data_IF_851705346750
#
_entry.id   IF_851705346750
#
_cell.length_a   1.000
_cell.length_b   1.000
_cell.length_c   1.000
_cell.angle_alpha   90.00
_cell.angle_beta   90.00
_cell.angle_gamma   90.00
#
_symmetry.space_group_name_H-M   'P 1'
#
loop_
_entity.id
_entity.type
_entity.pdbx_description
1 polymer ?
#
# COMPACT_ATOMS: atom_id res chain seq x y z
N UNK A 1 -31.48 47.39 -21.01
CA UNK A 1 -30.11 46.61 -20.66
C UNK A 1 -29.78 46.02 -21.77
N UNK A 2 -28.96 46.52 -22.10
CA UNK A 2 -28.16 45.38 -23.00
C UNK A 2 -27.31 44.39 -22.91
N UNK A 3 -27.13 43.89 -21.98
CA UNK A 3 -26.10 42.68 -22.39
C UNK A 3 -25.04 42.73 -23.50
N UNK A 4 -23.52 43.38 -23.05
CA UNK A 4 -23.04 43.19 -24.07
C UNK A 4 -22.26 41.80 -24.79
N UNK A 5 -22.28 41.98 -26.02
CA UNK A 5 -21.87 40.49 -26.55
C UNK A 5 -20.40 40.10 -26.20
N UNK A 6 -19.65 40.59 -25.77
CA UNK A 6 -18.23 40.32 -24.73
C UNK A 6 -18.27 40.00 -23.92
N UNK A 7 -19.53 40.43 -22.66
CA UNK A 7 -20.28 39.46 -21.56
C UNK A 7 -20.83 38.01 -21.74
N UNK A 8 -21.14 37.90 -23.15
CA UNK A 8 -22.04 36.65 -23.60
C UNK A 8 -20.70 35.81 -24.03
N UNK A 9 -19.60 36.39 -24.87
CA UNK A 9 -18.74 35.38 -25.53
C UNK A 9 -17.76 34.92 -24.06
N UNK A 10 -17.38 36.07 -23.09
CA UNK A 10 -16.84 36.02 -21.81
C UNK A 10 -17.32 34.38 -21.63
N UNK A 11 -18.54 34.40 -21.32
CA UNK A 11 -19.51 33.26 -20.28
C UNK A 11 -19.39 31.83 -21.27
N UNK A 12 -19.08 31.87 -22.35
CA UNK A 12 -19.50 31.00 -23.21
C UNK A 12 -18.07 29.93 -23.10
N UNK A 13 -16.89 31.17 -23.12
CA UNK A 13 -15.49 30.83 -23.46
C UNK A 13 -15.03 30.01 -22.16
N UNK A 14 -15.69 30.68 -20.69
CA UNK A 14 -14.70 30.14 -19.58
C UNK A 14 -15.97 28.85 -19.61
N UNK A 15 -16.93 28.56 -19.57
CA UNK A 15 -17.97 27.01 -19.61
C UNK A 15 -17.23 26.14 -20.40
N UNK A 16 -16.64 26.84 -21.63
CA UNK A 16 -16.04 25.56 -22.62
C UNK A 16 -14.73 25.29 -22.01
N UNK A 17 -13.92 25.91 -20.90
CA UNK A 17 -12.81 25.83 -20.79
C UNK A 17 -13.04 24.78 -19.13
N UNK A 18 -13.76 24.96 -18.44
CA UNK A 18 -14.44 24.54 -17.43
C UNK A 18 -15.12 22.89 -17.80
N UNK A 19 -15.46 22.91 -18.82
CA UNK A 19 -15.63 21.60 -19.43
C UNK A 19 -14.53 20.66 -20.22
N UNK A 20 -13.65 21.05 -20.60
CA UNK A 20 -12.26 20.89 -20.82
C UNK A 20 -11.72 20.39 -19.69
N UNK A 21 -11.58 21.11 -18.57
CA UNK A 21 -10.64 21.06 -17.82
C UNK A 21 -11.33 19.41 -16.75
N UNK A 22 -12.52 19.78 -17.00
CA UNK A 22 -13.91 18.29 -16.39
C UNK A 22 -13.25 17.18 -17.04
N UNK A 23 -13.31 17.61 -18.47
CA UNK A 23 -13.43 15.93 -18.85
C UNK A 23 -11.61 15.40 -19.08
N UNK A 24 -10.80 16.69 -19.14
CA UNK A 24 -8.86 15.80 -18.33
C UNK A 24 -9.17 15.52 -16.99
N UNK A 25 -9.58 16.31 -16.64
CA UNK A 25 -10.23 15.34 -14.82
C UNK A 25 -10.40 14.27 -14.72
N UNK A 26 -11.75 13.74 -15.10
CA UNK A 26 -12.35 12.19 -16.03
C UNK A 26 -11.27 11.38 -16.24
N UNK A 27 -10.83 11.53 -17.18
CA UNK A 27 -10.50 10.99 -17.91
C UNK A 27 -9.03 10.83 -17.44
N UNK A 28 -8.04 11.37 -16.44
CA UNK A 28 -7.33 11.42 -15.96
C UNK A 28 -7.11 9.98 -14.70
N UNK A 29 -8.46 10.79 -14.07
CA UNK A 29 -9.19 9.63 -12.31
C UNK A 29 -9.31 8.54 -13.26
N UNK A 30 -10.19 8.19 -14.53
CA UNK A 30 -10.38 7.28 -14.86
C UNK A 30 -8.97 6.02 -15.59
N UNK A 31 -8.55 6.65 -15.83
CA UNK A 31 -6.93 6.01 -16.53
C UNK A 31 -5.85 5.44 -14.59
N UNK A 32 -6.18 6.47 -13.60
CA UNK A 32 -5.48 6.41 -12.54
C UNK A 32 -6.47 5.25 -11.88
N UNK A 33 -8.02 5.07 -11.48
CA UNK A 33 -8.54 3.71 -11.20
C UNK A 33 -8.08 2.42 -11.88
N UNK A 34 -8.19 2.86 -13.31
CA UNK A 34 -7.76 1.45 -14.34
C UNK A 34 -6.26 1.00 -14.24
N UNK A 35 -4.96 1.75 -13.79
CA UNK A 35 -4.24 1.50 -13.37
C UNK A 35 -4.18 0.51 -12.13
N UNK A 36 -4.88 1.17 -11.04
CA UNK A 36 -4.80 0.53 -9.62
C UNK A 36 -5.42 -1.14 -9.71
N UNK A 37 -6.70 -0.66 -10.63
CA UNK A 37 -7.51 -2.28 -10.27
C UNK A 37 -6.97 -3.00 -11.40
N UNK A 38 -6.09 -2.68 -12.52
CA UNK A 38 -5.15 -3.72 -13.16
C UNK A 38 -3.81 -4.16 -12.46
N UNK A 39 -3.40 -2.92 -11.35
CA UNK A 39 -1.58 -3.43 -10.48
C UNK A 39 -2.47 -4.67 -9.47
N UNK A 40 -3.89 -3.95 -8.81
CA UNK A 40 -4.12 -4.69 -7.64
C UNK A 40 -5.32 -6.29 -7.86
N UNK A 41 -5.43 -6.69 -9.51
CA UNK A 41 -6.03 -7.33 -10.01
C UNK A 41 -5.68 -8.52 -9.30
N UNK A 42 -4.76 -9.52 -8.94
CA UNK A 42 -4.33 -10.69 -8.22
C UNK A 42 -4.57 -10.74 -6.68
N UNK A 43 -4.67 -9.93 -6.18
CA UNK A 43 -4.40 -9.62 -4.78
C UNK A 43 -5.98 -9.82 -4.23
N UNK A 44 -6.48 -11.11 -4.16
CA UNK A 44 -7.44 -11.41 -3.59
C UNK A 44 -8.45 -10.77 -2.45
N UNK A 45 -9.54 -10.28 -2.36
CA UNK A 45 -10.01 -9.85 -1.43
C UNK A 45 -10.97 -10.83 -0.15
N UNK A 46 -10.28 -10.49 0.79
CA UNK A 46 -11.38 -12.28 2.06
C UNK A 46 -10.07 -12.42 2.82
N UNK A 47 -10.39 -13.24 3.32
CA UNK A 47 -9.09 -13.98 4.47
C UNK A 47 -7.79 -14.50 3.97
N UNK A 48 -7.01 -13.24 4.63
CA UNK A 48 -5.38 -14.36 4.85
C UNK A 48 -5.26 -15.71 4.92
N UNK A 49 -4.22 -15.98 4.24
CA UNK A 49 -3.70 -17.93 4.21
C UNK A 49 -2.95 -17.57 6.07
N UNK A 50 -3.10 -18.25 6.38
CA UNK A 50 -2.47 -17.85 7.93
C UNK A 50 -0.85 -19.02 7.60
N UNK A 51 0.11 -17.83 7.28
CA UNK A 51 0.81 -18.30 6.42
C UNK A 51 2.26 -18.06 7.85
N UNK A 52 3.39 -19.66 7.59
CA UNK A 52 4.39 -19.48 8.77
C UNK A 52 5.35 -18.02 8.56
N UNK A 53 5.91 -17.89 9.15
CA UNK A 53 6.42 -16.44 9.29
C UNK A 53 8.10 -16.74 9.80
N UNK A 54 9.50 -16.46 9.63
CA UNK A 54 10.29 -16.22 10.29
C UNK A 54 10.58 -15.14 10.10
N UNK A 55 10.39 -13.96 11.30
CA UNK A 55 11.15 -12.93 11.28
C UNK A 55 12.94 -12.15 11.89
N UNK A 56 12.94 -11.31 11.37
CA UNK A 56 14.18 -11.04 11.09
C UNK A 56 15.20 -11.13 12.90
N UNK A 57 14.28 -10.98 14.33
CA UNK A 57 14.75 -11.48 15.67
C UNK A 57 15.12 -12.73 15.92
N UNK A 58 14.44 -13.97 14.51
CA UNK A 58 14.69 -15.55 14.68
C UNK A 58 13.60 -16.08 15.17
N UNK A 59 12.45 -15.31 15.57
CA UNK A 59 11.22 -15.63 16.22
C UNK A 59 10.87 -16.13 14.88
N UNK A 60 10.06 -17.59 14.95
CA UNK A 60 9.02 -18.13 14.12
C UNK A 60 7.69 -17.83 14.61
N UNK A 61 6.78 -17.27 13.80
CA UNK A 61 5.53 -17.47 13.99
C UNK A 61 4.72 -17.47 12.80
N UNK A 62 3.46 -17.29 12.83
CA UNK A 62 2.37 -17.59 11.91
C UNK A 62 1.52 -16.13 11.80
N UNK A 63 1.01 -15.77 10.74
CA UNK A 63 0.34 -14.25 10.02
C UNK A 63 -0.35 -14.33 10.93
N UNK A 64 -1.18 -14.99 11.23
CA UNK A 64 -2.53 -15.11 12.22
C UNK A 64 -2.22 -14.57 13.46
N UNK A 65 -0.49 -15.87 14.41
CA UNK A 65 -0.49 -14.90 15.32
C UNK A 65 0.14 -14.21 15.57
N UNK A 66 0.27 -13.47 14.36
CA UNK A 66 1.27 -11.70 14.66
C UNK A 66 -0.27 -10.96 14.80
N UNK A 67 -0.69 -11.12 14.05
CA UNK A 67 -1.81 -10.39 14.01
C UNK A 67 -2.65 -10.22 15.26
N UNK A 68 -2.91 -11.50 15.60
CA UNK A 68 -3.82 -11.90 17.36
C UNK A 68 -2.94 -11.05 18.19
N UNK A 69 -1.96 -10.37 18.04
CA UNK A 69 -1.18 -9.45 19.25
C UNK A 69 -1.38 -7.89 19.09
N UNK A 70 -2.67 -8.13 18.18
CA UNK A 70 -3.27 -6.55 17.63
C UNK A 70 -4.67 -6.76 17.54
N UNK A 71 -5.43 -6.98 18.85
CA UNK A 71 -6.96 -7.14 18.48
C UNK A 71 -7.80 -6.24 18.57
N UNK A 72 -8.97 -6.08 17.42
CA UNK A 72 -9.30 -5.02 17.02
C UNK A 72 -8.51 -4.09 16.49
N UNK A 73 -7.82 -4.00 15.86
CA UNK A 73 -7.17 -3.28 14.97
C UNK A 73 -6.87 -3.55 13.24
N UNK A 74 -6.79 -2.82 12.47
CA UNK A 74 -6.31 -3.17 11.31
C UNK A 74 -5.06 -3.28 11.39
N UNK A 75 -4.01 -4.05 10.70
CA UNK A 75 -2.91 -4.10 10.42
C UNK A 75 -2.73 -4.63 9.12
N UNK A 76 -0.83 -3.92 8.67
CA UNK A 76 -0.95 -3.38 7.80
C UNK A 76 0.61 -4.55 6.95
N UNK A 77 0.72 -4.95 5.91
CA UNK A 77 1.31 -5.49 5.43
C UNK A 77 2.09 -5.15 4.66
N UNK A 78 3.27 -4.24 4.80
CA UNK A 78 4.23 -3.63 3.32
C UNK A 78 5.22 -4.93 2.83
N UNK A 79 4.81 -5.30 1.20
CA UNK A 79 6.16 -5.85 0.85
C UNK A 79 7.07 -5.40 0.00
N UNK A 80 8.00 -5.40 0.38
CA UNK A 80 9.48 -4.91 -0.11
C UNK A 80 10.53 -5.99 -0.91
N UNK A 81 11.31 -5.08 -1.46
CA UNK A 81 12.59 -5.68 -1.44
C UNK A 81 13.74 -4.89 -1.60
N UNK A 82 14.73 -5.71 -1.19
CA UNK A 82 16.36 -4.93 -0.92
C UNK A 82 16.75 -4.49 -2.21
N UNK A 83 16.30 -4.82 -3.43
CA UNK A 83 16.95 -4.27 -4.55
C UNK A 83 16.09 -3.19 -5.04
N UNK A 84 15.06 -2.92 -4.66
CA UNK A 84 14.22 -2.42 -4.92
C UNK A 84 14.06 -0.85 -5.12
N UNK A 85 14.06 0.10 -6.21
CA UNK A 85 14.76 1.17 -5.80
C UNK A 85 13.64 2.14 -4.89
N UNK A 86 12.22 1.57 -5.57
CA UNK A 86 11.12 2.57 -5.37
C UNK A 86 10.76 2.27 -4.15
N UNK A 87 11.15 0.71 -3.80
CA UNK A 87 10.83 0.73 -1.86
C UNK A 87 12.00 1.50 -1.19
N UNK A 88 12.89 1.75 -1.66
CA UNK A 88 13.76 2.74 -0.88
C UNK A 88 13.18 4.24 -0.74
N UNK A 89 12.37 4.70 -1.71
CA UNK A 89 11.06 5.88 -1.44
C UNK A 89 10.14 5.82 -0.49
N UNK A 90 9.52 4.99 -0.04
CA UNK A 90 8.93 4.83 0.68
C UNK A 90 9.27 4.34 1.96
N UNK A 91 10.80 4.06 2.56
CA UNK A 91 11.09 3.60 4.30
C UNK A 91 10.69 4.77 4.67
N UNK A 92 11.30 6.34 4.67
CA UNK A 92 10.70 6.97 5.77
C UNK A 92 8.91 6.67 6.31
N UNK A 93 8.60 6.90 4.71
CA UNK A 93 6.82 6.52 5.30
C UNK A 93 6.26 5.74 6.14
N UNK A 94 6.55 4.71 5.93
CA UNK A 94 7.06 3.08 6.51
C UNK A 94 7.48 3.24 7.80
N UNK A 95 8.31 3.58 7.74
CA UNK A 95 8.60 3.80 9.78
C UNK A 95 8.25 4.71 10.02
N UNK A 96 7.64 5.74 9.98
CA UNK A 96 6.15 6.71 10.21
C UNK A 96 4.75 6.10 11.01
N UNK A 97 4.64 5.05 9.52
CA UNK A 97 3.36 4.37 10.04
C UNK A 97 3.11 3.08 10.65
N UNK A 98 4.64 2.92 10.45
CA UNK A 98 4.67 2.03 12.11
C UNK A 98 4.81 2.64 13.33
N UNK A 99 4.95 4.24 13.22
CA UNK A 99 4.59 4.67 14.84
C UNK A 99 3.52 4.72 15.35
N UNK A 100 2.29 4.62 14.77
CA UNK A 100 0.51 4.79 15.00
C UNK A 100 -0.05 3.70 14.38
N UNK A 101 0.32 2.70 13.65
CA UNK A 101 -0.17 1.72 13.55
C UNK A 101 0.52 0.07 13.45
N UNK A 102 -0.11 -1.17 13.47
CA UNK A 102 0.96 -2.33 13.33
C UNK A 102 1.35 -2.87 11.99
N UNK A 103 2.66 -2.33 11.59
CA UNK A 103 3.05 -2.99 10.43
C UNK A 103 4.31 -3.96 10.43
N UNK A 104 3.18 -5.09 9.55
CA UNK A 104 4.55 -6.19 9.67
C UNK A 104 5.06 -5.72 7.79
N UNK A 105 6.45 -5.76 7.85
CA UNK A 105 6.94 -6.03 6.68
C UNK A 105 7.47 -7.28 6.05
N UNK A 106 7.46 -7.26 4.91
CA UNK A 106 7.67 -9.06 4.16
C UNK A 106 9.20 -8.68 3.28
N UNK A 107 9.96 -9.11 3.81
CA UNK A 107 11.17 -9.10 2.27
C UNK A 107 11.30 -9.61 1.17
N UNK A 108 10.70 -9.78 0.23
CA UNK A 108 10.23 -10.41 -0.95
C UNK A 108 11.74 -10.60 -1.37
N UNK A 109 12.18 -12.38 -1.96
CA UNK A 109 13.40 -11.77 -2.63
C UNK A 109 14.48 -11.48 -2.37
N UNK A 110 14.81 -11.17 -1.08
CA UNK A 110 16.54 -10.00 -0.40
C UNK A 110 17.01 -10.81 0.20
N UNK A 111 17.13 -12.38 0.13
CA UNK A 111 18.27 -13.06 0.83
C UNK A 111 17.64 -13.87 2.14
N UNK A 112 17.98 -14.44 2.50
CA UNK A 112 17.64 -15.01 4.21
C UNK A 112 17.89 -14.24 5.41
N UNK A 113 17.80 -14.26 6.82
CA UNK A 113 17.53 -13.85 7.58
C UNK A 113 18.62 -12.75 8.12
N UNK A 114 19.98 -13.40 7.80
CA UNK A 114 21.54 -12.23 7.99
C UNK A 114 21.88 -11.07 6.98
N UNK A 115 21.18 -11.28 5.36
CA UNK A 115 21.27 -10.23 4.58
C UNK A 115 20.28 -9.47 4.84
N UNK A 116 18.70 -9.74 4.55
CA UNK A 116 17.97 -8.98 5.27
C UNK A 116 18.14 -8.01 6.89
N UNK A 117 18.57 -8.94 7.94
CA UNK A 117 18.89 -7.72 8.64
C UNK A 117 19.69 -6.85 8.67
N UNK A 118 20.94 -7.07 7.81
CA UNK A 118 22.39 -5.91 7.66
C UNK A 118 21.57 -4.98 6.80
N UNK A 119 20.78 -5.57 5.81
CA UNK A 119 20.27 -4.13 5.47
C UNK A 119 19.39 -2.94 6.34
N UNK A 120 18.45 -3.76 7.10
CA UNK A 120 18.00 -2.95 8.04
C UNK A 120 18.51 -2.22 9.11
N UNK A 121 19.96 -2.98 9.61
CA UNK A 121 21.16 -2.00 10.17
C UNK A 121 21.20 -0.97 9.80
N UNK A 122 21.76 -1.22 8.50
CA UNK A 122 22.75 0.01 7.39
C UNK A 122 21.47 1.00 7.32
N UNK A 123 20.36 0.85 7.00
CA UNK A 123 19.37 1.95 6.54
C UNK A 123 18.61 2.59 7.99
N UNK A 124 19.05 1.68 9.14
CA UNK A 124 18.09 2.13 10.22
C UNK A 124 16.92 2.16 10.34
N UNK A 125 16.18 1.06 10.07
CA UNK A 125 15.09 0.36 10.21
C UNK A 125 14.25 -0.36 10.71
N UNK A 126 13.69 0.26 12.23
CA UNK A 126 13.35 -0.40 13.31
C UNK A 126 12.16 -1.28 12.97
N UNK A 127 12.21 -1.63 11.28
CA UNK A 127 11.03 -2.71 11.04
C UNK A 127 10.81 -4.43 11.76
N UNK A 128 9.41 -4.85 12.06
CA UNK A 128 9.56 -6.02 12.20
C UNK A 128 9.10 -6.96 10.96
N UNK A 129 10.40 -7.75 10.31
CA UNK A 129 10.82 -8.13 9.22
C UNK A 129 10.13 -9.56 9.27
N UNK A 130 9.19 -9.92 8.09
CA UNK A 130 9.10 -11.57 7.78
C UNK A 130 9.84 -11.78 6.70
N UNK A 131 10.72 -12.92 6.47
CA UNK A 131 11.70 -13.42 5.49
C UNK A 131 11.05 -14.29 4.54
N UNK A 132 10.97 -13.75 3.00
CA UNK A 132 10.68 -14.44 2.05
C UNK A 132 11.40 -14.28 1.41
N UNK A 133 12.49 -15.29 1.04
CA UNK A 133 13.57 -15.20 0.46
C UNK A 133 13.17 -15.57 -0.79
N UNK A 134 12.18 -16.52 -1.03
CA UNK A 134 11.52 -16.91 -2.57
C UNK A 134 11.16 -16.20 -3.03
N UNK A 135 10.12 -15.58 -2.50
CA UNK A 135 8.70 -14.97 -3.03
C UNK A 135 7.40 -15.20 -2.76
N UNK A 136 7.82 -16.48 -2.30
CA UNK A 136 6.62 -17.74 -1.76
C UNK A 136 5.23 -16.89 -1.11
N UNK A 137 5.52 -16.43 -0.28
CA UNK A 137 4.69 -15.61 1.24
C UNK A 137 4.15 -14.55 -0.11
N UNK A 138 4.66 -13.58 -0.52
CA UNK A 138 4.28 -12.69 -1.15
C UNK A 138 3.61 -13.36 -2.40
N UNK A 139 3.44 -14.43 -3.17
CA UNK A 139 2.62 -14.56 -4.33
C UNK A 139 1.42 -15.34 -3.61
N UNK A 140 1.27 -15.72 -2.73
CA UNK A 140 0.08 -16.58 -1.71
C UNK A 140 -0.74 -15.75 -1.34
N UNK A 141 -0.07 -13.97 -1.49
CA UNK A 141 -0.89 -12.94 -0.69
C UNK A 141 -1.69 -12.31 -2.37
N UNK A 142 -0.90 -13.15 -3.48
CA UNK A 142 -1.50 -12.03 -4.75
C UNK A 142 -0.60 -11.10 -4.77
N UNK A 143 0.67 -10.99 -4.10
CA UNK A 143 1.78 -9.94 -4.41
C UNK A 143 2.87 -10.33 -5.37
N UNK A 144 2.70 -9.69 -6.63
CA UNK A 144 3.70 -10.33 -7.79
C UNK A 144 4.85 -9.07 -7.76
N UNK A 145 5.01 -8.03 -7.95
CA UNK A 145 5.47 -6.89 -7.96
C UNK A 145 5.42 -6.41 -6.23
N UNK A 146 6.84 -5.35 -5.88
CA UNK A 146 7.02 -4.51 -4.84
C UNK A 146 7.78 -3.16 -5.24
N UNK A 147 7.02 -2.10 -4.36
CA UNK A 147 6.45 -2.33 -3.04
C UNK A 147 5.18 -2.88 -3.38
N UNK A 148 4.23 -3.27 -2.03
CA UNK A 148 2.75 -3.46 -1.86
C UNK A 148 2.37 -3.21 -0.84
N UNK A 149 1.18 -2.70 -0.35
CA UNK A 149 1.04 -2.34 1.08
C UNK A 149 -0.90 -3.28 0.60
N UNK A 150 -0.62 -4.07 1.94
CA UNK A 150 -2.05 -4.41 2.38
C UNK A 150 -2.54 -4.02 3.37
N UNK A 151 -3.95 -4.16 3.66
CA UNK A 151 -4.40 -3.19 4.74
C UNK A 151 -5.67 -4.57 5.58
N UNK A 152 -5.32 -5.15 6.25
CA UNK A 152 -6.31 -6.41 7.05
C UNK A 152 -6.93 -5.44 7.91
N UNK A 153 -8.66 -6.12 7.89
CA UNK A 153 -9.15 -5.91 9.23
C UNK A 153 -8.36 -6.32 10.39
N UNK A 154 -9.54 -6.34 11.38
CA UNK A 154 -9.36 -7.28 12.98
C UNK A 154 -9.89 -8.42 12.50
N UNK A 155 -10.42 -8.91 11.74
CA UNK A 155 -10.68 -10.49 11.03
C UNK A 155 -10.00 -11.04 10.12
N UNK A 156 -8.65 -9.95 9.97
CA UNK A 156 -7.66 -10.91 8.83
C UNK A 156 -7.89 -11.02 7.39
N UNK A 157 -8.91 -10.23 6.97
CA UNK A 157 -9.48 -9.99 5.68
C UNK A 157 -9.17 -8.63 5.06
N UNK A 158 -8.28 -9.07 3.85
CA UNK A 158 -7.33 -7.96 2.92
C UNK A 158 -8.85 -7.08 2.31
N UNK A 159 -9.22 -5.36 3.10
CA UNK A 159 -9.81 -4.34 2.53
C UNK A 159 -9.43 -3.58 1.62
N UNK A 160 -8.05 -3.02 1.90
CA UNK A 160 -7.24 -3.02 1.17
C UNK A 160 -5.94 -3.46 0.25
N UNK A 161 -5.87 -3.00 -0.86
CA UNK A 161 -4.07 -3.00 -1.40
C UNK A 161 -3.59 -2.10 -2.06
N UNK A 162 -2.62 -2.25 -2.17
CA UNK A 162 -2.16 -0.90 -2.93
C UNK A 162 -1.04 -1.83 -3.84
N UNK A 163 -0.41 -1.13 -4.97
CA UNK A 163 0.99 -2.13 -5.85
C UNK A 163 1.30 -0.94 -6.34
N UNK A 164 3.15 -1.18 -6.51
CA UNK A 164 3.63 0.26 -6.51
C UNK A 164 3.49 1.31 -5.93
N UNK A 165 4.33 2.36 -5.90
CA UNK A 165 4.51 3.61 -5.17
C UNK A 165 3.04 3.87 -4.36
N UNK A 166 3.05 4.22 -2.74
CA UNK A 166 1.99 4.58 -2.40
C UNK A 166 2.56 5.81 -0.89
N UNK A 167 1.80 6.88 -1.33
CA UNK A 167 2.09 7.92 -0.44
C UNK A 167 1.55 7.68 1.15
N UNK A 168 2.74 8.07 2.10
CA UNK A 168 2.23 7.96 3.49
C UNK A 168 0.51 8.16 3.45
N UNK A 169 0.09 9.77 2.74
CA UNK A 169 -1.07 9.73 3.44
C UNK A 169 -1.92 8.58 2.92
N UNK A 170 -1.79 8.19 1.53
CA UNK A 170 -2.58 6.99 0.66
C UNK A 170 -2.68 5.78 1.89
N UNK A 171 -1.00 5.64 2.38
CA UNK A 171 -1.15 3.99 3.75
C UNK A 171 -1.97 5.11 4.56
N UNK A 172 -2.09 6.06 5.53
CA UNK A 172 -3.06 6.29 6.75
C UNK A 172 -4.52 5.86 6.03
N UNK A 173 -4.74 7.35 5.17
CA UNK A 173 -6.01 7.06 4.75
C UNK A 173 -6.84 5.42 4.41
N UNK A 174 -6.00 4.56 4.08
CA UNK A 174 -6.54 3.21 3.68
C UNK A 174 -5.92 2.40 5.34
N UNK A 175 -5.42 2.77 5.91
CA UNK A 175 -5.69 2.49 7.53
C UNK A 175 -7.09 2.94 7.88
N UNK A 176 -7.52 4.11 8.04
CA UNK A 176 -8.43 4.66 8.54
C UNK A 176 -9.79 4.45 7.80
N UNK A 177 -9.61 3.89 6.37
CA UNK A 177 -10.75 3.44 6.34
C UNK A 177 -10.98 2.36 6.60
N UNK A 178 -9.89 1.07 6.85
CA UNK A 178 -10.23 0.17 7.12
C UNK A 178 -10.77 0.10 8.61
N UNK A 179 -10.22 0.64 9.36
CA UNK A 179 -10.87 0.89 10.61
C UNK A 179 -12.22 1.26 10.66
N UNK A 180 -12.93 1.83 9.87
CA UNK A 180 -14.11 2.61 9.68
C UNK A 180 -15.51 1.59 9.21
N UNK A 181 -14.59 0.71 8.40
CA UNK A 181 -15.49 -0.75 8.40
C UNK A 181 -15.13 -1.58 8.52
N UNK A 182 -14.63 -2.12 10.04
CA UNK A 182 -14.27 -3.54 9.82
C UNK A 182 -15.64 -3.99 11.13
#
# INVERSE_FOLDING_TARGET
>A
MTVSLWQRLATVLRRQRWRTHLGTLLTVLAVLVGAHLWQTRHVPPGPVPDLPLVLTTGETTTLHAWRAQHPGQPVALHVWAEWCPICRTEEHSITRLHQDWPVLTLAMQSGGLQPVQKVLERRQLPWNTAIDSQGTLARSLGVQSVPALLVLDANGHIRAASVGYTSEIGMRLRMLWVRLVQ
#
